data_IF_021656800905
#
_entry.id   IF_021656800905
#
_cell.length_a   1.000
_cell.length_b   1.000
_cell.length_c   1.000
_cell.angle_alpha   90.00
_cell.angle_beta   90.00
_cell.angle_gamma   90.00
#
_symmetry.space_group_name_H-M   'P 1'
#
loop_
_entity.id
_entity.type
_entity.pdbx_description
1 polymer ?
#
# COMPACT_ATOMS: atom_id res chain seq x y z
N UNK A 1 -20.57 -6.25 2.57
CA UNK A 1 -19.52 -5.85 2.95
C UNK A 1 -17.94 -5.14 2.26
N UNK A 2 -17.14 -4.55 3.37
CA UNK A 2 -16.55 -3.12 2.53
C UNK A 2 -15.56 -3.79 2.13
N UNK A 3 -14.97 -4.09 1.15
CA UNK A 3 -13.35 -3.88 0.85
C UNK A 3 -12.23 -2.81 1.29
N UNK A 4 -11.72 -3.47 1.58
CA UNK A 4 -10.38 -2.66 2.07
C UNK A 4 -10.00 -1.58 0.95
N UNK A 5 -9.64 -0.95 1.04
CA UNK A 5 -9.14 1.00 0.19
C UNK A 5 -7.78 1.10 0.64
N UNK A 6 -6.64 1.63 -0.71
CA UNK A 6 -5.55 2.10 0.12
C UNK A 6 -5.54 3.22 1.03
N UNK A 7 -6.91 3.84 1.07
CA UNK A 7 -7.27 4.39 1.84
C UNK A 7 -7.16 4.20 3.19
N UNK A 8 -7.82 2.91 3.49
CA UNK A 8 -8.04 1.95 4.76
C UNK A 8 -6.00 1.88 5.43
N UNK A 9 -5.55 1.18 4.24
CA UNK A 9 -4.40 0.87 4.43
C UNK A 9 -3.63 1.99 4.88
N UNK A 10 -3.44 3.18 3.98
CA UNK A 10 -2.82 4.42 4.74
C UNK A 10 -2.90 4.78 6.26
N UNK A 11 -4.21 4.85 6.52
CA UNK A 11 -4.90 4.60 7.62
C UNK A 11 -4.04 3.81 8.74
N UNK A 12 -4.14 2.68 8.76
CA UNK A 12 -3.88 1.78 9.58
C UNK A 12 -2.06 1.72 9.78
N UNK A 13 -1.91 2.01 8.42
CA UNK A 13 0.16 1.98 8.61
C UNK A 13 0.27 3.73 8.79
N UNK A 14 -0.33 4.04 9.38
CA UNK A 14 0.01 6.18 9.59
C UNK A 14 0.66 6.58 8.72
N UNK A 15 0.27 6.43 7.47
CA UNK A 15 1.44 7.09 6.05
C UNK A 15 0.11 7.81 5.10
N UNK A 16 0.27 8.98 4.14
CA UNK A 16 -0.59 8.96 3.43
C UNK A 16 -0.78 7.86 2.05
N UNK A 17 -2.34 8.15 1.31
CA UNK A 17 -2.73 7.32 0.95
C UNK A 17 -1.85 7.22 -0.58
N UNK A 18 -0.90 8.08 -1.16
CA UNK A 18 -0.17 7.95 -2.29
C UNK A 18 1.00 7.04 -1.78
N UNK A 19 1.64 7.41 -0.53
CA UNK A 19 3.13 6.79 -0.04
C UNK A 19 2.62 4.91 0.14
N UNK A 20 1.15 4.82 0.43
CA UNK A 20 0.77 3.33 0.31
C UNK A 20 0.83 2.60 -1.34
N UNK A 21 0.17 3.91 -2.04
CA UNK A 21 0.40 3.29 -3.82
C UNK A 21 1.68 3.54 -4.10
N UNK A 22 2.88 3.98 -3.73
CA UNK A 22 3.94 4.02 -4.13
C UNK A 22 4.57 2.69 -3.81
N UNK A 23 4.44 2.49 -2.72
CA UNK A 23 5.11 1.06 -2.01
C UNK A 23 4.38 -0.08 -2.82
N UNK A 24 3.45 -0.46 -2.83
CA UNK A 24 3.09 -1.15 -3.26
C UNK A 24 3.11 -1.15 -4.77
N UNK A 25 3.35 -0.76 -5.25
CA UNK A 25 3.17 -0.52 -6.80
C UNK A 25 4.85 -0.85 -7.02
N UNK A 26 5.32 -0.80 -6.17
CA UNK A 26 7.34 -0.70 -6.04
C UNK A 26 7.81 0.02 -7.02
N UNK A 27 7.23 1.23 -6.61
CA UNK A 27 7.87 2.16 -7.73
C UNK A 27 9.58 3.02 -7.25
N UNK A 28 10.58 2.76 -7.96
CA UNK A 28 12.02 2.27 -7.90
C UNK A 28 12.07 4.26 -7.62
N UNK A 29 11.24 4.87 -8.31
CA UNK A 29 11.55 6.56 -8.15
C UNK A 29 11.62 7.18 -6.74
N UNK A 30 11.12 6.09 -5.78
CA UNK A 30 10.94 7.36 -4.44
C UNK A 30 11.62 5.74 -3.38
N UNK A 31 12.42 6.35 -2.65
CA UNK A 31 12.80 4.63 -1.89
C UNK A 31 12.38 5.69 -0.71
N UNK A 32 11.52 4.60 0.27
CA UNK A 32 11.06 4.48 1.56
C UNK A 32 12.21 3.96 2.49
N UNK A 33 12.17 3.91 4.08
CA UNK A 33 12.65 3.57 4.70
C UNK A 33 12.03 2.04 4.84
N UNK A 34 12.79 1.20 5.60
CA UNK A 34 12.01 -0.48 5.93
C UNK A 34 11.33 -0.26 6.65
N UNK A 35 11.31 0.39 7.38
CA UNK A 35 10.44 0.28 8.29
C UNK A 35 8.89 0.95 7.85
N UNK A 36 9.20 2.06 6.77
CA UNK A 36 7.90 2.96 6.52
C UNK A 36 6.84 1.65 5.52
N UNK A 37 8.10 0.76 4.42
CA UNK A 37 7.66 -0.01 3.93
C UNK A 37 6.71 -1.39 4.61
N UNK A 38 7.52 -1.50 5.56
CA UNK A 38 6.78 -2.77 6.49
C UNK A 38 5.56 -2.38 7.12
N UNK A 39 5.20 -1.16 7.76
CA UNK A 39 3.81 -1.03 8.31
C UNK A 39 2.96 -0.93 6.88
N UNK A 40 2.92 -0.28 5.59
CA UNK A 40 2.26 -0.53 4.27
C UNK A 40 2.28 -1.77 4.19
N UNK A 41 3.18 -2.89 4.24
CA UNK A 41 2.92 -3.88 3.78
C UNK A 41 2.08 -4.58 4.44
N UNK A 42 2.72 -4.71 6.14
CA UNK A 42 1.86 -5.49 7.25
C UNK A 42 0.11 -5.02 6.72
N UNK A 43 0.03 -3.61 7.01
CA UNK A 43 -1.19 -3.06 6.87
C UNK A 43 -2.00 -4.05 6.15
N UNK A 44 -1.49 -3.57 4.70
CA UNK A 44 -2.51 -4.41 3.42
C UNK A 44 -2.69 -6.00 3.34
N UNK A 45 -1.82 -6.44 4.29
CA UNK A 45 -2.37 -7.34 4.66
C UNK A 45 -2.90 -8.41 5.63
N UNK A 46 -3.20 -7.25 6.77
CA UNK A 46 -4.03 -7.02 7.72
C UNK A 46 -5.28 -6.73 7.42
N UNK A 47 -5.69 -6.21 6.21
CA UNK A 47 -6.96 -5.62 5.64
C UNK A 47 -6.87 -6.72 4.37
N UNK A 48 -6.27 -7.51 4.07
CA UNK A 48 -6.27 -7.89 2.37
C UNK A 48 -6.50 -8.08 1.58
N UNK A 49 -5.70 -6.60 1.81
CA UNK A 49 -5.57 -5.46 0.56
C UNK A 49 -4.55 -5.43 -0.30
N UNK A 50 -5.59 -5.42 -1.59
CA UNK A 50 -4.21 -6.04 -3.06
C UNK A 50 -4.52 -5.13 -3.74
N UNK A 51 -3.71 -4.48 -4.37
CA UNK A 51 -3.72 -3.52 -5.96
C UNK A 51 -3.89 -4.12 -6.92
N UNK A 52 -4.88 -3.63 -7.56
CA UNK A 52 -5.50 -4.19 -8.65
C UNK A 52 -4.81 -4.26 -9.41
N UNK A 53 -4.64 -5.35 -10.15
CA UNK A 53 -3.42 -5.83 -11.17
C UNK A 53 -4.01 -5.33 -12.19
N UNK A 54 -2.83 -4.40 -13.37
CA UNK A 54 -3.11 -3.94 -14.25
C UNK A 54 -2.55 -5.10 -15.42
N UNK A 55 -3.37 -4.72 -16.12
CA UNK A 55 -3.00 -5.72 -17.41
C UNK A 55 -2.27 -5.66 -18.09
N UNK A 56 -1.17 -6.02 -18.68
CA UNK A 56 -0.24 -5.70 -19.40
C UNK A 56 -1.07 -6.06 -21.15
N UNK A 57 -1.46 -5.33 -21.99
CA UNK A 57 -1.56 -5.32 -23.11
C UNK A 57 -0.10 -6.06 -23.64
#
# INVERSE_FOLDING_TARGET
MKKATSQDVAALAGVSQATVSLILNNSSKITFSSETRERVLAAAQQLNYHLPARKKA
#
